data_IF_679710496390
#
_entry.id   IF_679710496390
#
_cell.length_a   1.000
_cell.length_b   1.000
_cell.length_c   1.000
_cell.angle_alpha   90.00
_cell.angle_beta   90.00
_cell.angle_gamma   90.00
#
_symmetry.space_group_name_H-M   'P 1'
#
loop_
_entity.id
_entity.type
_entity.pdbx_description
1 polymer ?
#
# COMPACT_ATOMS: atom_id res chain seq x y z
N UNK A 1 6.46 -0.73 7.45
CA UNK A 1 6.65 -1.26 5.91
C UNK A 1 7.54 -1.54 5.52
N UNK A 2 8.17 0.03 5.14
CA UNK A 2 9.48 -0.22 4.25
C UNK A 2 10.89 -0.36 5.23
N UNK A 3 10.71 -0.23 5.98
CA UNK A 3 11.87 -0.78 7.18
C UNK A 3 11.93 -2.09 6.89
N UNK A 4 10.79 -2.79 7.69
CA UNK A 4 10.72 -4.10 7.28
C UNK A 4 11.26 -5.34 6.24
N UNK A 5 10.59 -4.34 4.83
CA UNK A 5 10.70 -4.56 3.90
C UNK A 5 12.47 -4.92 3.30
N UNK A 6 13.42 -3.77 3.73
CA UNK A 6 14.61 -3.96 3.41
C UNK A 6 15.49 -5.09 4.24
N UNK A 7 14.47 -4.89 5.78
CA UNK A 7 15.39 -5.99 6.58
C UNK A 7 14.80 -7.14 6.08
N UNK A 8 13.51 -7.57 5.43
CA UNK A 8 13.67 -9.21 5.11
C UNK A 8 14.40 -9.52 3.97
N UNK A 9 15.26 -8.46 3.30
CA UNK A 9 16.35 -8.56 2.17
C UNK A 9 17.76 -8.33 2.37
N UNK A 10 17.69 -8.27 4.06
CA UNK A 10 19.20 -8.63 4.47
C UNK A 10 19.73 -7.17 5.29
N UNK A 11 18.83 -5.94 5.04
CA UNK A 11 19.53 -4.78 5.80
C UNK A 11 19.78 -5.15 7.06
N UNK A 12 21.11 -4.71 7.53
CA UNK A 12 21.69 -4.57 8.73
C UNK A 12 21.43 -3.21 9.52
N UNK A 13 21.99 -3.26 11.07
CA UNK A 13 21.31 -2.07 11.97
C UNK A 13 22.06 -0.91 11.84
N UNK A 14 23.36 -1.04 10.40
CA UNK A 14 24.60 0.30 10.52
C UNK A 14 23.33 0.96 9.14
N UNK A 15 23.00 0.32 8.50
CA UNK A 15 22.58 0.85 7.50
C UNK A 15 20.52 1.49 7.60
N UNK A 16 20.22 1.15 8.67
CA UNK A 16 18.92 1.25 9.29
C UNK A 16 18.84 2.84 9.81
N UNK A 17 17.89 3.57 9.37
CA UNK A 17 17.50 4.89 10.07
C UNK A 17 16.94 4.85 11.43
N UNK A 18 17.66 5.76 12.63
CA UNK A 18 17.60 5.63 13.71
C UNK A 18 16.15 6.01 13.98
N UNK A 19 15.61 5.35 14.81
CA UNK A 19 14.61 6.22 16.06
C UNK A 19 14.61 7.14 16.67
N UNK A 20 13.66 7.41 17.16
CA UNK A 20 13.75 8.47 18.02
C UNK A 20 14.67 8.40 19.41
N UNK A 21 14.65 7.44 19.61
CA UNK A 21 16.10 7.05 21.41
C UNK A 21 16.84 6.26 20.74
N UNK A 22 17.27 6.66 19.36
CA UNK A 22 18.39 6.40 18.98
C UNK A 22 18.84 4.96 18.53
N UNK A 23 17.80 4.32 18.47
CA UNK A 23 18.03 2.96 17.92
C UNK A 23 18.06 2.81 16.77
N UNK A 24 18.93 1.75 15.76
CA UNK A 24 18.00 1.37 14.44
C UNK A 24 16.76 0.71 14.64
N UNK A 25 16.21 1.07 13.28
CA UNK A 25 14.96 0.94 12.99
C UNK A 25 14.86 -0.84 12.71
N UNK A 26 14.07 -1.37 13.95
CA UNK A 26 13.75 -2.90 13.12
C UNK A 26 12.62 -2.86 12.02
N UNK A 27 12.07 -1.95 12.28
CA UNK A 27 10.57 -2.19 11.01
C UNK A 27 9.22 -2.56 12.20
N UNK A 28 8.55 -2.69 11.39
CA UNK A 28 7.11 -3.04 11.84
C UNK A 28 6.10 -3.36 11.23
N UNK A 29 5.08 -4.84 11.34
CA UNK A 29 4.16 -5.27 10.77
C UNK A 29 4.46 -6.28 9.52
N UNK A 30 5.52 -7.05 9.80
CA UNK A 30 6.34 -8.31 8.90
C UNK A 30 4.84 -8.77 7.96
N UNK A 31 3.91 -9.07 8.74
CA UNK A 31 3.15 -10.17 7.94
C UNK A 31 1.66 -9.63 7.55
N UNK A 32 1.83 -8.10 7.79
CA UNK A 32 0.82 -6.84 7.03
C UNK A 32 1.03 -7.46 5.33
N UNK A 33 -0.33 -7.44 4.79
CA UNK A 33 -0.51 -7.55 3.72
C UNK A 33 0.76 -6.30 2.53
N UNK A 34 0.33 -5.35 3.24
CA UNK A 34 1.49 -3.84 2.50
C UNK A 34 2.39 -4.30 2.90
N UNK A 35 2.94 -4.76 3.61
CA UNK A 35 4.39 -4.68 4.41
C UNK A 35 5.05 -5.81 3.10
N UNK A 36 4.25 -7.26 3.21
CA UNK A 36 4.23 -8.30 2.16
C UNK A 36 4.41 -7.74 0.67
N UNK A 37 3.29 -6.80 0.28
CA UNK A 37 3.61 -5.89 -1.08
C UNK A 37 4.98 -5.00 -1.58
N UNK A 38 5.04 -3.97 -0.71
CA UNK A 38 5.93 -3.27 -0.33
C UNK A 38 7.37 -4.05 -0.58
N UNK A 39 7.52 -5.57 -0.16
CA UNK A 39 8.41 -6.42 0.28
C UNK A 39 8.35 -7.09 -1.25
N UNK A 40 8.06 -7.06 -2.59
CA UNK A 40 7.74 -8.27 -3.36
C UNK A 40 8.08 -7.44 -4.37
N UNK A 41 8.57 -6.11 -4.67
CA UNK A 41 9.26 -5.55 -6.19
C UNK A 41 9.59 -4.28 -5.69
N UNK A 42 11.28 -4.04 -6.41
CA UNK A 42 11.73 -2.55 -6.23
C UNK A 42 10.71 -1.63 -6.76
N UNK A 43 9.60 -1.61 -7.71
CA UNK A 43 8.90 -1.13 -8.22
C UNK A 43 7.31 -0.39 -7.33
N UNK A 44 7.05 -1.70 -6.67
CA UNK A 44 6.18 -1.61 -5.31
C UNK A 44 7.13 -0.81 -4.19
N UNK A 45 8.18 -0.96 -3.72
CA UNK A 45 9.03 -0.23 -2.79
C UNK A 45 8.97 0.95 -3.36
N UNK A 46 9.34 1.34 -4.29
CA UNK A 46 9.69 2.90 -5.14
C UNK A 46 8.89 3.97 -5.10
N UNK A 47 7.45 2.93 -5.43
CA UNK A 47 6.06 3.84 -5.49
C UNK A 47 5.80 4.38 -4.25
N UNK A 48 6.15 3.09 -2.93
CA UNK A 48 5.73 3.53 -1.14
C UNK A 48 6.55 4.58 -0.94
N UNK A 49 7.87 4.82 -1.10
CA UNK A 49 9.15 5.89 -1.37
C UNK A 49 8.44 7.14 -1.53
N UNK A 50 8.21 6.82 -2.99
CA UNK A 50 7.30 8.67 -3.69
C UNK A 50 6.46 8.76 -2.71
N UNK A 51 4.95 8.14 -2.81
CA UNK A 51 4.14 8.11 -1.94
C UNK A 51 4.40 9.04 -0.51
N UNK A 52 5.40 7.95 0.31
CA UNK A 52 5.26 8.74 1.56
C UNK A 52 6.34 9.91 1.97
N UNK A 53 7.34 10.17 0.90
CA UNK A 53 7.76 11.52 0.78
C UNK A 53 6.30 12.35 0.65
N UNK A 54 5.94 12.16 -0.67
CA UNK A 54 4.33 13.14 -1.01
C UNK A 54 4.13 13.87 0.21
N UNK A 55 3.70 12.87 1.06
CA UNK A 55 3.06 13.18 2.50
C UNK A 55 4.01 13.78 3.45
N UNK A 56 4.89 13.48 3.38
CA UNK A 56 5.92 14.43 4.22
C UNK A 56 5.60 15.94 3.70
N UNK A 57 5.97 15.97 2.54
CA UNK A 57 5.94 17.35 1.47
C UNK A 57 4.22 18.00 2.18
N UNK A 58 3.36 17.52 1.73
CA UNK A 58 2.19 18.11 1.82
C UNK A 58 2.37 17.94 3.96
N UNK A 59 2.28 16.97 4.87
CA UNK A 59 2.88 17.96 5.93
C UNK A 59 3.30 19.19 6.36
N UNK A 60 4.86 19.41 5.52
CA UNK A 60 5.61 20.24 5.69
C UNK A 60 4.77 21.41 4.92
N UNK A 61 3.90 21.71 4.18
CA UNK A 61 3.46 22.51 3.47
C UNK A 61 2.18 23.14 4.54
N UNK A 62 1.31 21.68 5.37
CA UNK A 62 0.35 22.01 6.28
C UNK A 62 0.79 23.11 7.72
N UNK A 63 1.93 22.09 8.11
CA UNK A 63 2.39 22.67 9.28
C UNK A 63 3.44 23.54 9.27
N UNK A 64 3.92 23.54 8.10
CA UNK A 64 5.53 24.51 8.47
C UNK A 64 6.12 23.60 9.20
N UNK A 65 6.31 22.25 9.51
CA UNK A 65 7.57 21.64 10.16
C UNK A 65 7.73 20.43 9.43
N UNK A 66 9.00 19.43 9.52
CA UNK A 66 9.35 18.66 9.11
C UNK A 66 8.01 17.36 9.56
N UNK A 67 8.21 16.26 8.74
CA UNK A 67 7.48 14.80 9.53
C UNK A 67 8.49 14.31 10.16
N UNK A 68 9.00 13.90 11.50
CA UNK A 68 9.56 13.03 12.18
C UNK A 68 10.69 11.59 10.75
N UNK A 69 9.64 11.24 10.35
CA UNK A 69 10.08 9.94 9.17
C UNK A 69 10.51 10.46 7.79
N UNK A 70 10.69 11.74 7.46
CA UNK A 70 10.99 11.95 6.20
C UNK A 70 12.33 11.73 6.15
N UNK A 71 13.28 12.31 7.14
CA UNK A 71 14.87 11.86 6.78
C UNK A 71 15.22 10.31 6.68
N UNK A 72 14.20 9.38 7.71
CA UNK A 72 14.29 8.00 7.62
C UNK A 72 13.68 7.41 6.38
N UNK A 73 12.88 8.37 5.73
CA UNK A 73 12.44 7.63 4.99
C UNK A 73 12.97 7.92 3.56
N UNK A 74 14.24 8.83 3.56
CA UNK A 74 15.53 9.32 2.42
C UNK A 74 16.55 7.81 2.82
N UNK A 75 16.88 7.71 4.20
CA UNK A 75 17.84 6.82 4.22
C UNK A 75 17.21 5.47 3.80
N UNK A 76 15.76 4.79 3.71
CA UNK A 76 15.89 3.73 3.33
C UNK A 76 15.44 3.45 1.76
N UNK A 77 15.09 4.96 1.32
CA UNK A 77 15.16 4.94 -0.30
C UNK A 77 16.64 4.59 -0.77
N UNK A 78 17.69 4.86 -0.31
CA UNK A 78 19.22 4.15 -0.52
C UNK A 78 19.24 2.97 -0.53
N UNK A 79 18.05 2.05 0.33
CA UNK A 79 18.45 0.54 0.21
C UNK A 79 17.57 0.02 -0.58
N UNK A 80 17.17 0.59 -1.86
CA UNK A 80 16.09 -0.06 -2.70
C UNK A 80 16.83 -1.29 -3.68
N UNK A 81 17.77 -0.99 -3.67
CA UNK A 81 18.75 -2.09 -4.40
C UNK A 81 18.68 -3.73 -3.89
N UNK A 82 18.70 -3.50 -2.71
CA UNK A 82 17.99 -4.26 -1.30
C UNK A 82 16.75 -5.28 -1.80
N UNK A 83 16.14 -4.65 -2.35
CA UNK A 83 14.64 -5.13 -2.86
C UNK A 83 15.09 -5.64 -4.01
N UNK A 84 14.16 -7.26 -4.59
CA UNK A 84 13.96 -7.67 -5.51
C UNK A 84 13.74 -6.93 -6.89
N UNK A 85 14.02 -7.15 -7.70
CA UNK A 85 14.05 -6.35 -9.37
C UNK A 85 12.50 -6.66 -9.93
N UNK A 86 12.55 -7.65 -10.08
CA UNK A 86 11.22 -8.38 -10.51
C UNK A 86 10.65 -9.24 -9.36
N UNK A 87 9.04 -9.67 -9.64
CA UNK A 87 8.59 -10.20 -8.97
C UNK A 87 9.33 -11.56 -9.79
N UNK A 88 9.48 -12.61 -9.00
CA UNK A 88 9.95 -14.00 -9.00
C UNK A 88 8.53 -14.43 -8.90
N UNK A 89 7.76 -14.69 -10.06
CA UNK A 89 6.27 -15.29 -9.64
C UNK A 89 6.83 -17.13 -9.29
N UNK A 90 6.41 -17.16 -8.35
CA UNK A 90 6.80 -18.67 -8.17
C UNK A 90 5.31 -19.39 -9.09
N UNK A 91 5.32 -20.49 -9.73
CA UNK A 91 4.94 -21.31 -11.03
C UNK A 91 3.19 -20.89 -11.04
N UNK A 92 2.45 -20.17 -9.93
CA UNK A 92 1.49 -19.49 -10.08
C UNK A 92 1.26 -18.36 -11.02
N UNK A 93 1.61 -18.58 -12.05
CA UNK A 93 1.75 -17.06 -13.17
C UNK A 93 -0.10 -16.71 -13.18
N UNK A 94 -0.22 -15.27 -12.57
CA UNK A 94 -1.59 -14.37 -12.60
C UNK A 94 -1.22 -13.31 -13.50
N UNK A 95 -2.35 -13.57 -14.07
CA UNK A 95 -2.41 -12.50 -15.13
C UNK A 95 -3.04 -11.05 -14.53
N UNK A 96 -2.59 -9.78 -14.54
CA UNK A 96 -2.90 -8.50 -14.25
C UNK A 96 -3.84 -8.40 -15.05
N UNK A 97 -5.03 -8.14 -15.29
CA UNK A 97 -6.10 -7.08 -16.00
C UNK A 97 -6.59 -5.95 -15.41
N UNK A 98 -5.59 -4.99 -15.78
CA UNK A 98 -6.11 -3.82 -15.58
C UNK A 98 -5.60 -2.46 -16.63
N UNK A 99 -4.29 -2.81 -17.00
CA UNK A 99 -3.78 -1.66 -17.63
C UNK A 99 -3.37 -1.84 -19.45
N UNK A 100 -4.14 -2.87 -19.79
CA UNK A 100 -4.40 -3.62 -21.04
C UNK A 100 -2.66 -3.39 -21.48
N UNK A 101 -1.75 -3.13 -20.65
CA UNK A 101 -0.12 -3.66 -21.03
C UNK A 101 0.20 -4.91 -20.81
N UNK A 102 1.08 -5.65 -20.91
CA UNK A 102 1.47 -6.68 -20.86
C UNK A 102 2.47 -6.65 -19.76
N UNK A 103 2.46 -7.37 -18.69
CA UNK A 103 3.63 -7.12 -17.57
C UNK A 103 4.51 -6.92 -17.50
N UNK A 104 5.27 -7.31 -18.69
CA UNK A 104 6.43 -7.33 -19.58
C UNK A 104 7.23 -5.90 -19.09
N UNK A 105 6.49 -4.43 -18.47
CA UNK A 105 6.75 -3.19 -19.14
C UNK A 105 6.22 -2.49 -17.38
N UNK A 106 6.08 -3.27 -16.65
CA UNK A 106 6.34 -2.65 -15.41
C UNK A 106 6.54 -4.32 -13.99
N UNK A 107 7.76 -3.66 -13.42
CA UNK A 107 7.28 -4.51 -12.09
C UNK A 107 6.07 -3.88 -11.07
N UNK A 108 5.68 -3.61 -10.97
CA UNK A 108 4.43 -3.25 -10.26
C UNK A 108 3.30 -4.29 -9.66
N UNK A 109 3.09 -4.39 -9.13
CA UNK A 109 2.03 -5.34 -8.62
C UNK A 109 1.00 -4.96 -7.95
N UNK A 110 -0.52 -5.79 -8.27
CA UNK A 110 -1.95 -4.81 -7.98
C UNK A 110 -1.52 -4.47 -6.66
N UNK A 111 -2.02 -3.67 -5.89
CA UNK A 111 -2.09 -3.03 -4.09
C UNK A 111 -2.78 -3.95 -3.39
N UNK A 112 -1.96 -4.22 -2.24
CA UNK A 112 -2.78 -5.27 -0.94
C UNK A 112 -4.17 -4.70 -0.84
N UNK A 113 -4.92 -4.95 -0.64
CA UNK A 113 -6.18 -4.48 0.31
C UNK A 113 -6.10 -4.60 1.62
N UNK A 114 -5.48 -4.13 2.53
CA UNK A 114 -5.29 -3.89 3.87
C UNK A 114 -7.01 -3.90 4.22
N UNK A 115 -7.97 -4.74 4.20
CA UNK A 115 -9.00 -3.68 4.52
C UNK A 115 -9.69 -5.14 4.96
N UNK A 116 -11.28 -5.04 5.84
CA UNK A 116 -11.77 -6.11 5.92
C UNK A 116 -12.68 -6.75 4.72
N UNK A 117 -13.15 -7.90 4.55
CA UNK A 117 -13.15 -8.85 3.82
C UNK A 117 -14.63 -8.23 2.69
N UNK A 118 -15.33 -7.61 3.45
CA UNK A 118 -16.86 -6.95 2.90
C UNK A 118 -16.45 -6.02 2.10
N UNK A 119 -15.52 -5.26 2.12
CA UNK A 119 -15.66 -4.18 1.33
C UNK A 119 -14.36 -4.34 0.41
N UNK A 120 -14.12 -5.28 -0.12
CA UNK A 120 -12.77 -5.96 -0.74
C UNK A 120 -13.82 -6.32 -2.03
N UNK A 121 -13.35 -6.11 -3.44
CA UNK A 121 -14.35 -6.28 -4.63
C UNK A 121 -13.84 -8.16 -4.38
N UNK A 122 -15.10 -8.11 -5.28
CA UNK A 122 -15.43 -9.58 -5.73
C UNK A 122 -15.00 -9.95 -6.94
N UNK A 123 -14.37 -11.01 -7.45
CA UNK A 123 -13.97 -11.35 -8.28
C UNK A 123 -14.29 -13.07 -8.95
N UNK A 124 -14.39 -13.49 -10.04
CA UNK A 124 -14.36 -14.87 -10.46
C UNK A 124 -12.95 -14.96 -10.88
N UNK A 125 -12.64 -16.41 -10.21
CA UNK A 125 -11.76 -17.55 -10.53
C UNK A 125 -12.01 -18.62 -10.96
N UNK A 126 -11.16 -19.15 -12.04
CA UNK A 126 -11.56 -20.75 -12.75
C UNK A 126 -10.94 -21.73 -11.73
N UNK A 127 -12.06 -22.40 -11.22
CA UNK A 127 -11.48 -23.21 -10.38
C UNK A 127 -10.59 -24.72 -11.67
N UNK A 128 -10.17 -25.50 -11.42
CA UNK A 128 -9.57 -25.90 -12.04
C UNK A 128 -10.30 -27.15 -12.81
N UNK A 129 -12.07 -27.41 -11.93
CA UNK A 129 -12.85 -28.27 -12.42
C UNK A 129 -13.74 -27.63 -13.22
N UNK A 130 -12.92 -26.57 -13.99
CA UNK A 130 -14.34 -25.63 -14.55
C UNK A 130 -15.24 -24.90 -14.08
N UNK A 131 -15.69 -24.94 -13.07
CA UNK A 131 -16.64 -23.49 -12.09
C UNK A 131 -15.80 -22.14 -12.11
N UNK A 132 -16.72 -21.36 -12.44
CA UNK A 132 -16.27 -19.76 -12.35
C UNK A 132 -17.10 -20.21 -10.40
N UNK A 133 -15.57 -19.59 -9.37
CA UNK A 133 -15.63 -19.72 -8.17
C UNK A 133 -16.12 -18.25 -7.90
N UNK A 134 -16.56 -17.86 -6.77
CA UNK A 134 -17.06 -16.31 -6.38
C UNK A 134 -15.75 -16.44 -5.71
N UNK A 135 -14.24 -15.65 -5.87
CA UNK A 135 -13.48 -14.90 -4.49
C UNK A 135 -13.56 -13.98 -4.03
N UNK A 136 -12.72 -13.21 -2.72
CA UNK A 136 -12.61 -12.23 -2.62
C UNK A 136 -11.45 -11.78 -2.99
N UNK A 137 -11.11 -10.45 -3.60
CA UNK A 137 -10.05 -9.81 -4.27
C UNK A 137 -9.34 -9.47 -3.09
N UNK A 138 -7.54 -10.41 -3.17
CA UNK A 138 -6.65 -9.98 -1.83
C UNK A 138 -6.03 -8.59 -2.22
N UNK A 139 -5.67 -8.55 -3.72
CA UNK A 139 -5.31 -7.74 -4.22
C UNK A 139 -6.37 -6.95 -5.35
N UNK A 140 -5.68 -5.75 -5.56
CA UNK A 140 -6.58 -5.09 -6.63
C UNK A 140 -5.68 -4.30 -7.58
N UNK A 141 -6.39 -3.48 -8.89
CA UNK A 141 -6.15 -2.26 -9.27
C UNK A 141 -6.09 -1.21 -9.09
N UNK A 142 -5.27 -0.54 -9.34
CA UNK A 142 -4.77 1.52 -8.50
C UNK A 142 -6.59 2.04 -8.74
N UNK A 143 -8.00 1.77 -9.57
CA UNK A 143 -9.02 2.08 -9.48
C UNK A 143 -9.59 1.53 -8.69
N UNK A 144 -9.82 -0.17 -8.70
CA UNK A 144 -10.44 -0.98 -8.13
C UNK A 144 -10.39 -0.83 -6.32
N UNK A 145 -8.92 -0.12 -6.17
CA UNK A 145 -8.51 -0.64 -4.65
C UNK A 145 -8.79 0.35 -4.32
N UNK A 146 -9.26 2.12 -4.84
CA UNK A 146 -9.40 3.17 -4.56
C UNK A 146 -11.06 3.12 -4.54
N UNK A 147 -11.63 2.75 -5.57
CA UNK A 147 -12.78 2.27 -4.86
C UNK A 147 -13.74 1.48 -4.34
N UNK A 148 -12.60 0.27 -3.32
CA UNK A 148 -12.85 -0.31 -2.35
C UNK A 148 -12.90 0.36 -1.18
N UNK A 149 -11.85 1.26 -1.38
CA UNK A 149 -11.05 2.21 0.10
C UNK A 149 -12.29 2.90 0.72
N UNK A 150 -13.06 3.90 -1.17
CA UNK A 150 -13.81 4.81 -0.82
C UNK A 150 -14.97 4.64 -0.14
N UNK A 151 -15.43 3.13 -0.51
CA UNK A 151 -16.85 2.40 -0.11
C UNK A 151 -16.43 2.24 1.59
N UNK A 152 -15.22 1.99 2.16
CA UNK A 152 -15.06 1.66 3.44
C UNK A 152 -15.21 2.55 3.81
N UNK A 153 -14.40 4.02 4.08
CA UNK A 153 -14.28 5.13 4.35
C UNK A 153 -16.52 6.06 4.26
N UNK A 154 -16.95 5.51 2.89
CA UNK A 154 -18.57 5.62 3.64
C UNK A 154 -18.88 4.91 4.38
N UNK A 155 -18.45 3.33 4.96
CA UNK A 155 -18.97 3.16 6.15
C UNK A 155 -18.67 3.62 7.33
N UNK A 156 -17.94 4.66 7.71
CA UNK A 156 -17.27 4.82 8.55
C UNK A 156 -17.77 6.09 8.99
N UNK A 157 -17.97 6.49 10.37
CA UNK A 157 -18.42 7.65 11.16
C UNK A 157 -17.39 8.44 11.68
N UNK A 158 -16.52 7.70 11.44
CA UNK A 158 -14.83 8.67 11.95
C UNK A 158 -15.05 9.57 10.91
N UNK A 159 -14.98 9.26 9.41
CA UNK A 159 -14.76 10.51 8.38
C UNK A 159 -15.48 11.31 8.38
N UNK A 160 -15.15 12.51 9.02
CA UNK A 160 -15.63 13.49 9.13
C UNK A 160 -15.01 14.86 8.83
N UNK A 161 -15.12 15.74 8.31
CA UNK A 161 -14.81 17.63 8.20
C UNK A 161 -15.04 18.84 8.96
N UNK A 162 -14.71 18.24 10.31
CA UNK A 162 -15.16 19.22 11.54
C UNK A 162 -13.87 20.29 11.74
N UNK A 163 -12.62 20.04 11.01
CA UNK A 163 -11.36 20.66 11.21
C UNK A 163 -11.14 22.01 10.15
N UNK A 164 -11.79 22.84 9.76
CA UNK A 164 -11.90 23.62 8.72
C UNK A 164 -11.69 23.23 7.27
N UNK A 165 -11.59 22.20 7.16
CA UNK A 165 -11.21 21.61 5.40
C UNK A 165 -12.40 21.77 4.93
N UNK A 166 -12.91 21.65 3.56
CA UNK A 166 -13.30 20.81 2.79
C UNK A 166 -13.58 19.74 2.56
N UNK A 167 -14.72 18.70 2.65
CA UNK A 167 -14.91 17.50 2.29
C UNK A 167 -14.15 17.12 1.15
N UNK A 168 -13.77 16.41 0.50
CA UNK A 168 -13.54 15.86 -0.79
C UNK A 168 -14.32 15.92 -1.93
N UNK A 169 -13.97 16.04 -2.61
CA UNK A 169 -15.48 15.69 -4.29
C UNK A 169 -15.42 14.44 -4.04
N UNK A 170 -14.82 13.62 -3.51
CA UNK A 170 -15.34 11.68 -4.06
C UNK A 170 -16.13 11.50 -2.99
N UNK A 171 -16.29 12.20 -1.67
CA UNK A 171 -17.13 11.87 -0.77
C UNK A 171 -18.23 11.86 -0.58
N UNK A 172 -19.55 11.19 -0.69
CA UNK A 172 -21.03 12.15 -0.36
C UNK A 172 -21.48 11.39 1.31
N UNK A 173 -22.01 12.58 2.01
CA UNK A 173 -22.60 12.18 2.63
C UNK A 173 -23.82 11.37 3.17
N UNK A 174 -24.44 11.28 1.46
CA UNK A 174 -25.88 10.73 1.61
C UNK A 174 -25.36 9.53 1.37
N UNK A 175 -24.75 9.07 1.17
CA UNK A 175 -24.02 7.46 1.25
C UNK A 175 -23.02 7.11 2.79
N UNK A 176 -23.15 7.61 3.81
CA UNK A 176 -22.61 7.71 4.57
C UNK A 176 -23.32 6.45 5.41
N UNK A 177 -23.56 5.42 5.80
CA UNK A 177 -24.27 4.60 6.34
C UNK A 177 -23.95 4.21 7.47
N UNK A 178 -24.70 4.46 8.91
CA UNK A 178 -24.65 4.71 10.06
C UNK A 178 -25.20 3.19 10.16
N UNK A 179 -24.27 2.44 10.53
CA UNK A 179 -24.23 1.38 10.90
C UNK A 179 -25.17 1.39 12.55
N UNK A 180 -26.56 1.28 12.35
CA UNK A 180 -27.00 1.16 13.63
C UNK A 180 -26.93 0.27 15.22
#
# INVERSE_FOLDING_TARGET
MLGSAVRKHGATDEQMPLTQKGTPLVGGYPNHPVTIWVSKSRDNYRWTITHALALCSEFQKRFGKEHYCANGIEILNGLEHLIPEKYMADASGGVYQGTGLPIEKTGMTPFALAMPDEYRPRGLMLDPVLNWVRVIKSHATGDEAVQAYRRYYHSKTFAEWNKGRSMPDWFDPEQQVVAA
#
